data_IF_487427315170
#
_entry.id   IF_487427315170
#
_cell.length_a   1.000
_cell.length_b   1.000
_cell.length_c   1.000
_cell.angle_alpha   90.00
_cell.angle_beta   90.00
_cell.angle_gamma   90.00
#
_symmetry.space_group_name_H-M   'P 1'
#
loop_
_entity.id
_entity.type
_entity.pdbx_description
1 polymer ?
#
# COMPACT_ATOMS: atom_id res chain seq x y z
N UNK A 1 34.61 55.25 2.66
CA UNK A 1 33.80 55.36 2.54
C UNK A 1 33.19 54.19 1.78
N UNK A 2 33.92 53.77 0.69
CA UNK A 2 33.55 52.17 -0.03
C UNK A 2 33.57 50.87 1.08
N UNK A 3 33.98 50.51 2.01
CA UNK A 3 33.96 49.72 2.71
C UNK A 3 32.59 49.60 3.46
N UNK A 4 32.29 51.12 3.96
CA UNK A 4 30.82 50.83 4.15
C UNK A 4 29.49 50.26 3.54
N UNK A 5 29.33 51.07 2.31
CA UNK A 5 28.46 50.59 1.75
C UNK A 5 28.45 49.11 0.91
N UNK A 6 29.99 48.37 0.85
CA UNK A 6 30.15 46.82 0.61
C UNK A 6 28.94 46.13 1.81
N UNK A 7 29.19 46.57 3.03
CA UNK A 7 28.66 45.58 4.52
C UNK A 7 27.02 45.91 4.34
N UNK A 8 26.64 47.26 4.63
CA UNK A 8 25.25 47.46 4.07
C UNK A 8 24.92 46.84 2.68
N UNK A 9 25.11 46.41 1.86
CA UNK A 9 24.92 45.83 0.58
C UNK A 9 25.00 44.25 1.00
N UNK A 10 26.17 43.72 1.26
CA UNK A 10 26.20 42.39 1.97
C UNK A 10 24.73 42.03 3.01
N UNK A 11 24.75 42.73 4.34
CA UNK A 11 23.69 43.00 5.07
C UNK A 11 22.49 42.76 4.83
N UNK A 12 22.02 43.73 3.79
CA UNK A 12 20.91 43.58 2.86
C UNK A 12 20.53 42.24 2.46
N UNK A 13 21.86 41.66 1.46
CA UNK A 13 21.84 40.46 0.71
C UNK A 13 21.51 39.26 1.49
N UNK A 14 22.05 39.22 2.75
CA UNK A 14 22.00 38.20 3.60
C UNK A 14 20.62 38.26 4.44
N UNK A 15 19.90 39.83 4.65
CA UNK A 15 19.10 39.33 5.23
C UNK A 15 17.87 38.81 4.42
N UNK A 16 17.58 39.09 2.68
CA UNK A 16 16.54 39.04 2.29
C UNK A 16 17.57 37.08 2.06
N UNK A 17 18.39 36.73 1.62
CA UNK A 17 18.72 35.49 1.58
C UNK A 17 17.97 34.53 2.56
N UNK A 18 17.99 34.95 4.13
CA UNK A 18 17.71 34.68 4.92
C UNK A 18 16.08 34.66 5.18
N UNK A 19 15.43 35.65 4.83
CA UNK A 19 13.64 35.69 4.39
C UNK A 19 13.11 34.92 3.40
N UNK A 20 14.31 34.40 2.81
CA UNK A 20 13.31 33.66 1.11
C UNK A 20 13.71 32.55 1.57
N UNK A 21 14.32 32.08 2.67
CA UNK A 21 14.48 30.08 3.15
C UNK A 21 13.73 30.17 4.61
N UNK A 22 13.49 31.37 4.96
CA UNK A 22 12.11 31.27 6.15
C UNK A 22 10.91 31.35 5.68
N UNK A 23 10.81 31.56 4.51
CA UNK A 23 9.62 31.40 3.59
C UNK A 23 9.37 30.23 3.02
N UNK A 24 10.42 29.53 2.38
CA UNK A 24 10.58 28.46 1.84
C UNK A 24 10.23 27.34 3.27
N UNK A 25 11.12 27.20 4.11
CA UNK A 25 10.81 26.40 5.47
C UNK A 25 9.07 26.60 5.96
N UNK A 26 8.48 27.76 6.16
CA UNK A 26 7.40 27.77 6.20
C UNK A 26 6.12 27.04 4.94
N UNK A 27 6.40 27.45 3.84
CA UNK A 27 5.76 27.10 2.49
C UNK A 27 5.78 25.40 2.89
N UNK A 28 7.24 24.95 3.24
CA UNK A 28 7.26 22.91 3.27
C UNK A 28 6.44 22.55 4.01
N UNK A 29 6.76 23.54 5.54
CA UNK A 29 5.54 22.78 6.41
C UNK A 29 4.28 23.26 6.72
N UNK A 30 3.85 24.55 6.14
CA UNK A 30 2.47 24.08 5.50
C UNK A 30 1.83 22.92 4.98
N UNK A 31 2.56 22.80 3.66
CA UNK A 31 2.35 21.88 2.34
C UNK A 31 2.38 20.17 3.16
N UNK A 32 3.34 20.13 4.20
CA UNK A 32 3.46 18.77 4.97
C UNK A 32 2.17 18.88 5.87
N UNK A 33 1.68 19.56 6.93
CA UNK A 33 0.99 19.57 7.75
C UNK A 33 -0.49 19.41 7.11
N UNK A 34 -0.69 20.07 5.53
CA UNK A 34 -1.58 19.92 5.21
C UNK A 34 -2.26 18.06 4.29
N UNK A 35 -0.88 17.92 3.66
CA UNK A 35 -0.81 16.61 3.54
C UNK A 35 -1.08 15.55 4.70
N UNK A 36 -0.59 15.74 5.56
CA UNK A 36 -0.67 15.02 7.36
C UNK A 36 -2.17 15.29 7.29
N UNK A 37 -3.25 16.14 7.19
CA UNK A 37 -4.50 16.64 7.31
C UNK A 37 -5.48 15.77 6.61
N UNK A 38 -5.11 16.02 5.22
CA UNK A 38 -5.61 15.48 4.12
C UNK A 38 -5.74 14.01 4.23
N UNK A 39 -4.95 13.38 4.56
CA UNK A 39 -4.31 11.80 4.42
C UNK A 39 -5.09 11.21 5.78
N UNK A 40 -5.43 11.79 6.37
CA UNK A 40 -6.28 11.31 7.49
C UNK A 40 -7.72 11.43 7.66
N UNK A 41 -8.65 12.73 7.27
CA UNK A 41 -9.67 12.76 7.14
C UNK A 41 -10.32 11.80 6.24
N UNK A 42 -12.15 11.43 6.45
CA UNK A 42 -12.63 11.13 5.76
C UNK A 42 -13.15 12.33 4.74
N UNK A 43 -12.86 12.26 3.47
CA UNK A 43 -13.26 13.52 2.54
C UNK A 43 -14.65 12.62 1.50
N UNK A 44 -14.82 11.49 1.98
CA UNK A 44 -15.47 11.03 0.84
C UNK A 44 -16.97 11.25 1.57
N UNK A 45 -18.24 11.57 0.77
CA UNK A 45 -19.42 12.06 1.43
C UNK A 45 -20.19 10.72 1.53
N UNK A 46 -19.60 9.90 0.26
CA UNK A 46 -20.89 8.69 0.20
C UNK A 46 -20.89 7.93 1.44
N UNK A 47 -19.48 7.58 1.78
CA UNK A 47 -19.34 6.57 2.89
C UNK A 47 -18.62 6.72 4.38
N UNK A 48 -19.54 6.38 5.09
CA UNK A 48 -18.29 6.11 6.60
C UNK A 48 -17.41 5.21 6.60
N UNK A 49 -16.41 5.64 7.91
CA UNK A 49 -15.46 4.83 7.89
C UNK A 49 -15.98 3.98 8.67
N UNK A 50 -15.87 2.44 8.59
CA UNK A 50 -16.58 1.19 8.97
C UNK A 50 -17.45 0.87 8.22
N UNK A 51 -18.24 1.57 6.87
CA UNK A 51 -18.90 1.03 6.43
C UNK A 51 -18.39 -0.43 5.54
N UNK A 52 -19.10 -1.14 5.62
CA UNK A 52 -18.96 -2.58 4.63
C UNK A 52 -19.46 -2.36 2.87
N UNK A 53 -18.25 -1.97 2.44
CA UNK A 53 -18.36 -1.50 0.41
C UNK A 53 -17.85 -2.49 -0.29
N UNK A 54 -17.80 -3.66 -0.16
CA UNK A 54 -17.63 -4.75 -0.76
C UNK A 54 -17.56 -6.07 -0.20
N UNK A 55 -17.17 -6.99 -0.53
CA UNK A 55 -16.95 -8.46 0.05
C UNK A 55 -16.15 -9.29 -1.30
N UNK A 56 -15.18 -10.04 -0.73
CA UNK A 56 -14.54 -11.20 -1.60
C UNK A 56 -14.65 -12.66 -0.64
N UNK A 57 -16.00 -13.56 -1.02
CA UNK A 57 -15.85 -14.61 -0.01
C UNK A 57 -16.28 -15.16 1.13
N UNK A 58 -17.49 -13.88 1.61
CA UNK A 58 -17.87 -13.46 2.72
C UNK A 58 -16.84 -12.89 3.78
N UNK A 59 -15.49 -12.27 2.86
CA UNK A 59 -15.06 -11.38 3.82
C UNK A 59 -15.38 -10.06 3.32
N UNK A 60 -15.48 -9.04 4.68
CA UNK A 60 -15.60 -7.77 3.85
C UNK A 60 -14.58 -6.90 4.21
N UNK A 61 -14.67 -5.74 3.02
CA UNK A 61 -14.02 -4.81 2.74
C UNK A 61 -14.78 -3.68 3.19
N UNK A 62 -13.90 -3.27 4.56
CA UNK A 62 -14.38 -1.75 4.96
C UNK A 62 -13.77 -0.32 4.46
N UNK A 63 -14.70 0.80 4.30
CA UNK A 63 -14.51 2.02 3.61
C UNK A 63 -13.21 2.84 5.25
N UNK A 64 -12.10 2.78 5.17
CA UNK A 64 -11.07 3.40 5.89
C UNK A 64 -11.17 5.42 5.81
N UNK A 65 -11.45 5.92 5.38
CA UNK A 65 -11.23 6.91 4.70
C UNK A 65 -10.23 7.61 4.41
N UNK A 66 -9.86 8.21 4.50
CA UNK A 66 -8.56 8.94 4.19
C UNK A 66 -7.34 7.61 4.56
N UNK A 67 -6.01 7.47 3.35
CA UNK A 67 -5.20 6.42 3.44
C UNK A 67 -4.23 6.33 4.55
N UNK A 68 -4.20 7.72 5.62
CA UNK A 68 -3.39 7.31 6.92
C UNK A 68 -4.43 7.28 8.04
N UNK A 69 -5.36 7.12 7.95
CA UNK A 69 -6.31 6.78 9.25
C UNK A 69 -6.36 5.35 9.56
N UNK A 70 -5.87 5.73 10.91
CA UNK A 70 -6.08 4.43 11.61
C UNK A 70 -6.79 4.33 12.66
N UNK A 71 -7.81 3.17 12.67
CA UNK A 71 -8.78 3.31 13.72
C UNK A 71 -7.87 2.19 15.00
N UNK A 72 -8.81 1.68 15.55
CA UNK A 72 -8.22 0.44 16.29
C UNK A 72 -7.74 -0.85 15.90
N UNK A 73 -6.74 -1.67 16.34
CA UNK A 73 -6.18 -2.99 16.31
C UNK A 73 -6.94 -3.98 16.27
N UNK A 74 -7.85 -4.22 15.08
CA UNK A 74 -7.98 -5.72 15.16
C UNK A 74 -7.11 -7.15 15.52
N UNK A 75 -7.81 -7.95 16.71
CA UNK A 75 -7.24 -9.15 17.26
C UNK A 75 -8.07 -10.09 17.15
N UNK A 76 -7.60 -11.27 16.82
CA UNK A 76 -8.54 -12.33 17.25
C UNK A 76 -8.81 -12.87 19.10
N UNK A 77 -9.71 -13.42 19.73
CA UNK A 77 -9.60 -13.64 20.63
C UNK A 77 -8.53 -14.45 21.30
N UNK A 78 -7.99 -15.16 20.51
CA UNK A 78 -6.24 -15.57 21.44
C UNK A 78 -5.17 -14.32 21.07
N UNK A 79 -5.54 -13.19 20.83
CA UNK A 79 -4.81 -12.34 20.92
C UNK A 79 -3.42 -12.23 19.41
N UNK A 80 -3.99 -12.72 17.95
CA UNK A 80 -3.06 -12.82 16.95
C UNK A 80 -3.52 -11.54 16.41
N UNK A 81 -2.32 -10.70 16.01
CA UNK A 81 -2.70 -9.86 15.59
C UNK A 81 -3.41 -9.48 14.28
N UNK A 82 -4.19 -9.03 13.40
CA UNK A 82 -5.09 -9.34 12.57
C UNK A 82 -4.87 -7.69 11.70
N UNK A 83 -4.57 -6.55 12.33
CA UNK A 83 -3.85 -5.53 11.60
C UNK A 83 -4.22 -4.20 12.20
N UNK A 84 -4.61 -3.02 11.76
CA UNK A 84 -5.18 -1.89 12.28
C UNK A 84 -6.57 -1.54 11.29
N UNK A 85 -7.40 -1.41 11.88
CA UNK A 85 -8.74 -1.36 10.97
C UNK A 85 -8.88 0.16 10.53
N UNK A 86 -8.79 0.36 9.28
CA UNK A 86 -9.19 -0.92 7.87
C UNK A 86 -8.66 -0.90 7.02
N UNK A 87 -6.58 -1.03 7.14
CA UNK A 87 -5.67 -0.78 6.78
C UNK A 87 -5.95 -1.96 5.43
N UNK A 88 -4.87 -1.56 4.38
CA UNK A 88 -4.86 -3.08 3.16
C UNK A 88 -4.32 -4.21 4.09
N UNK A 89 -3.16 -3.84 5.03
CA UNK A 89 -2.50 -5.27 5.50
C UNK A 89 -3.69 -5.71 6.40
N UNK A 90 -4.36 -4.85 7.36
CA UNK A 90 -5.38 -5.66 8.18
C UNK A 90 -6.30 -6.90 7.12
N UNK A 91 -7.02 -5.99 5.90
CA UNK A 91 -8.30 -6.80 5.07
C UNK A 91 -7.39 -8.33 4.45
N UNK A 92 -6.13 -8.16 4.17
CA UNK A 92 -5.19 -9.04 3.29
C UNK A 92 -5.08 -10.51 4.91
N UNK A 93 -4.27 -9.56 5.74
CA UNK A 93 -4.29 -10.81 7.09
C UNK A 93 -5.67 -11.19 7.72
N UNK A 94 -7.11 -10.12 7.18
CA UNK A 94 -8.40 -10.82 7.88
C UNK A 94 -8.61 -12.10 6.99
N UNK A 95 -8.49 -11.70 5.25
CA UNK A 95 -8.80 -12.97 4.62
C UNK A 95 -7.94 -14.40 4.50
N UNK A 96 -6.85 -14.03 4.91
CA UNK A 96 -6.12 -15.51 5.28
C UNK A 96 -6.27 -16.20 6.30
N UNK A 97 -6.70 -15.47 7.37
CA UNK A 97 -7.56 -15.89 8.66
C UNK A 97 -9.24 -16.23 8.80
N UNK A 98 -9.49 -15.40 8.08
CA UNK A 98 -11.18 -16.07 8.40
C UNK A 98 -11.40 -17.15 7.09
N UNK A 99 -10.94 -16.72 5.79
CA UNK A 99 -11.29 -17.66 4.85
C UNK A 99 -10.29 -18.85 4.39
N UNK A 100 -8.87 -18.92 4.62
CA UNK A 100 -7.87 -19.56 4.84
C UNK A 100 -7.36 -20.41 6.08
N UNK A 101 -7.96 -19.85 7.17
CA UNK A 101 -7.65 -20.65 8.49
C UNK A 101 -5.64 -19.86 8.48
N UNK A 102 -5.80 -19.10 8.25
CA UNK A 102 -4.08 -18.43 7.43
C UNK A 102 -3.66 -17.69 8.68
N UNK A 103 -2.20 -17.80 9.87
CA UNK A 103 -1.96 -17.26 10.65
C UNK A 103 -0.56 -16.82 9.98
N UNK A 104 -0.10 -15.51 9.79
CA UNK A 104 1.53 -15.33 9.19
C UNK A 104 2.35 -15.30 10.60
N UNK A 105 3.13 -15.76 10.71
CA UNK A 105 4.02 -16.13 11.76
C UNK A 105 4.91 -14.77 12.11
N UNK A 106 5.11 -13.22 10.93
CA UNK A 106 5.42 -12.59 11.63
C UNK A 106 4.33 -11.56 10.99
N UNK A 107 3.39 -11.19 12.20
CA UNK A 107 2.04 -10.50 12.14
C UNK A 107 2.35 -9.06 11.87
N UNK A 108 3.71 -8.21 11.89
CA UNK A 108 3.63 -7.09 12.14
C UNK A 108 4.28 -6.58 10.58
N UNK A 109 4.96 -5.73 10.51
CA UNK A 109 4.84 -4.78 9.25
C UNK A 109 4.08 -4.04 7.90
N UNK A 110 4.57 -2.92 7.59
CA UNK A 110 4.06 -2.34 6.16
C UNK A 110 3.29 -3.45 4.86
N UNK A 111 2.86 -2.99 3.93
CA UNK A 111 2.66 -3.74 3.08
C UNK A 111 3.59 -4.13 2.17
N UNK A 112 4.49 -3.20 2.04
CA UNK A 112 6.06 -3.42 1.02
C UNK A 112 6.84 -4.83 2.03
N UNK A 113 6.56 -4.88 3.43
CA UNK A 113 7.51 -6.07 4.21
C UNK A 113 6.74 -7.59 3.95
N UNK A 114 5.83 -7.45 2.80
CA UNK A 114 4.86 -8.88 2.89
C UNK A 114 5.81 -9.57 1.79
N UNK A 115 6.34 -8.73 0.78
CA UNK A 115 7.13 -9.54 -0.10
C UNK A 115 8.99 -9.43 0.41
N UNK A 116 9.64 -10.47 0.25
CA UNK A 116 11.25 -10.51 0.50
C UNK A 116 11.69 -10.55 -0.35
N UNK A 117 12.71 -9.74 -0.75
CA UNK A 117 13.87 -9.53 -2.05
C UNK A 117 14.73 -10.63 -1.88
N UNK A 118 14.88 -10.99 -0.77
CA UNK A 118 15.88 -12.83 -1.04
C UNK A 118 15.37 -13.97 -0.85
N UNK A 119 13.84 -13.99 -0.89
CA UNK A 119 13.05 -15.24 -1.40
C UNK A 119 13.18 -15.66 -2.41
N UNK A 120 13.72 -16.69 -3.22
CA UNK A 120 13.43 -16.99 -4.40
C UNK A 120 11.91 -17.65 -5.24
N UNK A 121 11.96 -17.43 -6.41
CA UNK A 121 10.68 -17.60 -7.00
C UNK A 121 10.02 -18.41 -6.36
N UNK A 122 9.17 -19.26 -6.09
CA UNK A 122 8.39 -20.42 -5.39
C UNK A 122 8.76 -20.55 -4.09
N UNK A 123 9.68 -20.19 -3.39
CA UNK A 123 10.19 -20.72 -2.32
C UNK A 123 9.14 -19.97 -0.89
N UNK A 124 9.59 -20.34 0.11
CA UNK A 124 8.54 -20.57 1.27
C UNK A 124 9.28 -18.87 1.77
N UNK A 125 8.47 -18.02 1.76
CA UNK A 125 8.54 -16.51 3.11
C UNK A 125 8.02 -17.08 4.22
N UNK A 126 9.14 -17.63 5.06
CA UNK A 126 8.92 -17.92 6.65
C UNK A 126 8.10 -17.08 7.57
N UNK A 127 8.07 -15.53 7.10
CA UNK A 127 8.03 -14.57 8.34
C UNK A 127 6.33 -14.52 7.50
N UNK A 128 6.04 -15.09 6.87
CA UNK A 128 4.39 -14.65 6.05
C UNK A 128 3.62 -16.38 6.36
N UNK A 129 4.77 -17.57 6.15
CA UNK A 129 4.18 -18.72 6.30
C UNK A 129 3.34 -19.27 4.68
N UNK A 130 4.07 -18.30 3.21
CA UNK A 130 3.16 -18.12 2.19
C UNK A 130 4.46 -18.88 1.50
N UNK A 131 3.87 -19.69 0.45
CA UNK A 131 5.26 -19.73 -0.95
C UNK A 131 5.19 -17.74 -1.88
N UNK A 132 6.60 -17.36 -2.05
CA UNK A 132 6.55 -16.37 -2.58
C UNK A 132 6.97 -16.79 -4.03
N UNK A 133 6.15 -15.71 -4.90
CA UNK A 133 6.30 -15.73 -6.68
C UNK A 133 6.45 -14.62 -6.88
N UNK A 134 7.62 -13.83 -7.76
CA UNK A 134 8.15 -12.84 -8.27
C UNK A 134 7.01 -12.84 -9.55
N UNK A 135 6.79 -11.54 -9.67
CA UNK A 135 6.28 -10.81 -10.95
C UNK A 135 6.78 -11.15 -12.13
N UNK A 136 6.46 -11.70 -13.32
CA UNK A 136 6.81 -11.55 -14.84
C UNK A 136 8.15 -13.34 -14.47
N UNK A 137 7.24 -14.60 -13.85
CA UNK A 137 7.61 -15.68 -12.85
C UNK A 137 7.52 -16.60 -13.84
N UNK A 138 7.07 -18.19 -13.69
CA UNK A 138 6.97 -18.92 -14.48
C UNK A 138 5.35 -19.24 -13.61
N UNK A 139 5.21 -19.24 -12.60
CA UNK A 139 4.21 -19.57 -12.29
C UNK A 139 3.48 -18.25 -12.37
N UNK A 140 1.36 -18.72 -12.49
CA UNK A 140 0.83 -17.47 -12.82
C UNK A 140 0.12 -17.37 -11.45
N UNK A 141 0.00 -16.26 -11.15
CA UNK A 141 -1.41 -15.75 -9.66
C UNK A 141 -1.98 -16.67 -10.04
N UNK A 142 -3.18 -16.82 -8.86
CA UNK A 142 -4.07 -17.52 -8.79
C UNK A 142 -4.90 -16.84 -7.19
N UNK A 143 -6.68 -16.98 -7.57
CA UNK A 143 -7.39 -16.50 -6.93
C UNK A 143 -7.37 -16.96 -5.38
N UNK A 144 -7.14 -15.59 -4.42
CA UNK A 144 -6.64 -15.71 -3.00
C UNK A 144 -5.28 -15.13 -2.96
N UNK A 145 -4.61 -15.23 -4.09
CA UNK A 145 -3.35 -14.83 -3.74
C UNK A 145 -2.89 -13.43 -3.34
N UNK A 146 -2.55 -13.25 -2.34
CA UNK A 146 -1.93 -11.66 -1.63
C UNK A 146 -0.51 -10.92 -2.58
N UNK A 147 -1.54 -9.74 -3.26
CA UNK A 147 -0.40 -9.56 -4.84
C UNK A 147 0.32 -8.12 -3.23
N UNK A 148 1.44 -8.47 -3.64
CA UNK A 148 2.47 -6.49 -2.97
C UNK A 148 2.77 -5.88 -4.36
N UNK A 149 2.67 -4.84 -3.66
CA UNK A 149 3.10 -3.30 -4.38
C UNK A 149 4.07 -3.07 -3.67
N UNK A 150 5.07 -2.12 -4.38
CA UNK A 150 6.27 -1.14 -4.50
C UNK A 150 5.60 0.44 -3.88
N UNK A 151 6.78 0.27 -2.67
CA UNK A 151 5.99 1.50 -2.56
C UNK A 151 6.35 2.50 -3.30
N UNK A 152 5.60 3.66 -3.45
CA UNK A 152 6.12 5.18 -4.57
C UNK A 152 6.27 6.73 -3.24
N UNK A 153 6.46 7.62 -3.98
CA UNK A 153 7.24 8.64 -3.27
C UNK A 153 5.83 9.31 -2.62
N UNK A 154 4.53 9.00 -2.78
CA UNK A 154 3.40 9.53 -1.84
C UNK A 154 2.86 8.25 -1.31
N UNK A 155 2.76 7.19 -0.89
CA UNK A 155 2.90 5.86 -0.56
C UNK A 155 4.12 5.10 -0.05
N UNK A 156 5.11 5.47 0.55
CA UNK A 156 6.10 4.34 1.66
C UNK A 156 5.96 3.02 1.81
N UNK A 157 4.43 3.12 2.19
CA UNK A 157 4.23 1.80 2.87
C UNK A 157 4.10 0.73 1.86
N UNK A 158 3.70 0.68 0.67
CA UNK A 158 3.29 0.42 -0.45
C UNK A 158 2.19 -0.14 -0.21
N UNK A 159 1.51 -0.91 -0.89
CA UNK A 159 0.26 -1.42 -0.55
C UNK A 159 0.07 -3.12 -0.80
N UNK A 160 -1.54 -3.81 -0.10
CA UNK A 160 -1.43 -5.08 -0.51
C UNK A 160 -2.76 -5.73 -0.61
N UNK A 161 -3.30 -6.50 -1.78
CA UNK A 161 -4.20 -6.71 -2.04
C UNK A 161 -4.65 -8.22 -2.51
N UNK A 162 -5.75 -8.63 -2.21
CA UNK A 162 -6.12 -9.84 -2.55
C UNK A 162 -6.59 -10.17 -3.94
N UNK A 163 -6.16 -11.15 -4.70
CA UNK A 163 -6.89 -11.56 -6.38
C UNK A 163 -8.06 -12.04 -6.09
N UNK A 164 -9.13 -11.43 -6.40
CA UNK A 164 -10.49 -11.72 -6.58
C UNK A 164 -10.66 -12.90 -8.05
N UNK A 165 -10.18 -12.17 -9.22
CA UNK A 165 -10.69 -12.89 -10.33
C UNK A 165 -9.73 -13.33 -11.24
N UNK A 166 -9.45 -14.24 -11.66
CA UNK A 166 -8.53 -14.50 -13.09
C UNK A 166 -9.65 -14.41 -14.31
N UNK A 167 -9.11 -14.38 -15.03
CA UNK A 167 -9.34 -14.74 -16.76
C UNK A 167 -8.40 -14.66 -17.67
N UNK A 168 -7.98 -15.77 -17.72
CA UNK A 168 -6.86 -16.41 -18.59
C UNK A 168 -7.14 -16.28 -19.98
N UNK A 169 -8.07 -16.51 -20.47
CA UNK A 169 -8.79 -16.12 -22.06
C UNK A 169 -8.55 -14.62 -22.57
N UNK A 170 -8.99 -14.08 -21.88
CA UNK A 170 -9.08 -12.34 -21.70
C UNK A 170 -7.75 -11.87 -21.37
N UNK A 171 -6.64 -12.55 -20.82
CA UNK A 171 -5.61 -12.15 -20.27
C UNK A 171 -6.01 -10.97 -19.23
N UNK A 172 -6.61 -11.37 -18.06
CA UNK A 172 -7.22 -10.22 -17.19
C UNK A 172 -7.00 -10.81 -15.62
N UNK A 173 -6.56 -10.05 -14.73
CA UNK A 173 -6.56 -10.30 -13.46
C UNK A 173 -7.21 -9.34 -12.52
N UNK A 174 -8.50 -9.58 -11.61
CA UNK A 174 -8.77 -8.43 -10.78
C UNK A 174 -8.25 -8.35 -9.40
N UNK A 175 -8.14 -7.70 -8.70
CA UNK A 175 -8.01 -7.63 -7.42
C UNK A 175 -8.90 -7.07 -6.32
N UNK A 176 -9.35 -7.29 -5.06
CA UNK A 176 -9.74 -6.14 -3.97
C UNK A 176 -8.85 -6.43 -2.84
N UNK A 177 -9.16 -5.05 -2.76
CA UNK A 177 -8.62 -4.29 -1.44
C UNK A 177 -9.24 -2.87 -0.74
N UNK A 178 -8.58 -2.80 0.48
CA UNK A 178 -9.04 -1.89 1.63
C UNK A 178 -8.07 -1.02 0.90
N UNK A 179 -8.29 0.42 1.79
CA UNK A 179 -7.48 1.95 1.83
C UNK A 179 -6.77 1.78 0.52
N UNK A 180 -7.30 1.88 -0.39
CA UNK A 180 -6.51 2.36 -1.59
C UNK A 180 -6.67 3.91 -1.93
N UNK A 181 -7.26 4.80 -1.16
CA UNK A 181 -7.58 5.73 -1.56
C UNK A 181 -9.44 6.26 -1.07
N UNK A 182 -9.49 7.38 -0.37
CA UNK A 182 -11.12 7.93 -0.19
C UNK A 182 -11.68 7.97 -1.53
N UNK A 183 -11.62 8.06 -2.17
CA UNK A 183 -12.34 7.76 -3.50
C UNK A 183 -11.74 6.41 -4.49
N UNK A 184 -10.35 5.67 -4.22
CA UNK A 184 -10.33 4.58 -4.87
C UNK A 184 -11.57 3.55 -5.03
N UNK A 185 -11.69 2.69 -6.22
CA UNK A 185 -12.38 1.71 -5.74
C UNK A 185 -11.61 0.17 -5.53
N UNK A 186 -12.68 -0.21 -4.73
CA UNK A 186 -12.37 -1.70 -4.24
C UNK A 186 -12.03 -2.58 -4.57
N UNK A 187 -11.90 -2.58 -5.90
CA UNK A 187 -11.70 -3.42 -7.14
C UNK A 187 -10.51 -2.91 -8.58
N UNK A 188 -9.83 -3.65 -8.46
CA UNK A 188 -9.35 -3.06 -9.80
C UNK A 188 -8.67 -4.09 -11.02
N UNK A 189 -8.66 -4.18 -11.89
CA UNK A 189 -8.46 -5.45 -13.14
C UNK A 189 -7.13 -4.56 -13.69
N UNK A 190 -5.74 -5.28 -13.74
CA UNK A 190 -4.90 -5.59 -14.38
C UNK A 190 -4.87 -6.51 -15.72
N UNK A 191 -4.06 -6.46 -16.93
CA UNK A 191 -3.54 -7.15 -17.72
C UNK A 191 -3.19 -8.31 -16.97
N UNK A 192 -2.99 -9.67 -17.51
CA UNK A 192 -2.22 -10.63 -17.63
C UNK A 192 -1.55 -11.61 -18.48
N UNK A 193 -0.54 -11.20 -18.80
CA UNK A 193 0.55 -11.49 -19.98
C UNK A 193 0.95 -12.23 -19.43
N UNK A 194 0.82 -13.46 -20.68
CA UNK A 194 1.64 -14.73 -20.79
C UNK A 194 3.24 -13.82 -21.73
N UNK A 195 3.86 -14.29 -21.64
CA UNK A 195 5.32 -14.20 -22.53
C UNK A 195 5.84 -15.82 -22.99
N UNK A 196 6.37 -14.98 -24.27
CA UNK A 196 7.07 -16.12 -25.15
C UNK A 196 8.08 -16.76 -24.23
N UNK A 197 8.76 -16.08 -23.29
CA UNK A 197 9.74 -16.74 -22.94
C UNK A 197 9.48 -17.53 -21.48
N UNK A 198 7.60 -18.07 -21.28
CA UNK A 198 7.05 -18.84 -20.35
C UNK A 198 6.91 -18.23 -19.22
N UNK A 199 7.03 -17.04 -19.09
CA UNK A 199 6.54 -16.43 -17.51
C UNK A 199 5.13 -15.18 -17.78
N UNK A 200 4.80 -15.57 -16.45
CA UNK A 200 3.38 -14.73 -16.44
C UNK A 200 3.99 -13.12 -15.99
N UNK A 201 3.29 -12.23 -16.21
CA UNK A 201 3.23 -10.74 -15.85
C UNK A 201 1.96 -10.63 -15.43
N UNK A 202 1.76 -9.60 -14.36
CA UNK A 202 0.51 -8.38 -14.34
C UNK A 202 1.43 -7.42 -14.44
N UNK A 203 0.73 -6.57 -15.43
CA UNK A 203 0.98 -5.98 -15.89
C UNK A 203 1.36 -4.48 -15.40
N UNK A 204 1.66 -3.81 -14.20
CA UNK A 204 2.07 -2.90 -13.45
C UNK A 204 3.53 -2.72 -12.91
N UNK A 205 4.08 -1.80 -13.06
CA UNK A 205 5.09 -1.77 -12.70
C UNK A 205 5.49 -1.12 -11.17
N UNK A 206 4.45 -1.34 -10.37
CA UNK A 206 4.41 -1.58 -8.94
C UNK A 206 4.36 -2.86 -8.44
N UNK A 207 3.66 -3.86 -8.75
CA UNK A 207 3.56 -5.24 -8.33
C UNK A 207 5.15 -5.81 -8.23
N UNK A 208 5.41 -6.40 -7.01
CA UNK A 208 6.74 -6.91 -6.84
C UNK A 208 6.34 -8.44 -7.27
N UNK A 209 5.35 -9.08 -6.65
CA UNK A 209 4.37 -10.68 -6.72
C UNK A 209 4.11 -10.89 -6.11
N UNK A 210 3.31 -11.66 -5.87
CA UNK A 210 2.10 -12.09 -4.79
C UNK A 210 3.04 -13.72 -3.87
N UNK A 211 2.33 -13.84 -3.01
CA UNK A 211 2.21 -14.66 -2.29
C UNK A 211 0.71 -15.49 -2.02
N UNK A 212 1.07 -17.25 -1.74
CA UNK A 212 0.04 -17.98 -1.90
C UNK A 212 -0.01 -18.98 -0.75
N UNK A 213 -1.21 -19.74 -0.14
CA UNK A 213 -0.90 -20.48 0.73
C UNK A 213 -0.71 -21.85 0.26
N UNK A 214 -0.05 -22.51 0.46
CA UNK A 214 0.27 -23.97 0.16
C UNK A 214 -0.96 -25.22 0.58
#
# INVERSE_FOLDING_TARGET
MRSVITRIKDNKKTTRILVSLATLSACLLAIVTAYQWVTRLNLNPDYRIGEVIDSLHGVNVYYNGGVNHVEERNTSADGYNIGLKYQCVEFVKRYYYERLGHRMPDSYGHAKDFFDGAVSHGELNSKRGLLQFRNAGTMPPGVGDLVVYRPTVTNPYGHVAIVSRIDFKQGSLEIIQQNAGPFSSTRETYPLIYKPSGTWQVASNRILGWLRKK
#
